data_IF_432753483529
#
_entry.id   IF_432753483529
#
_cell.length_a   1.000
_cell.length_b   1.000
_cell.length_c   1.000
_cell.angle_alpha   90.00
_cell.angle_beta   90.00
_cell.angle_gamma   90.00
#
_symmetry.space_group_name_H-M   'P 1'
#
loop_
_entity.id
_entity.type
_entity.pdbx_description
1 polymer ?
#
# COMPACT_ATOMS: atom_id res chain seq x y z
N UNK A 1 -9.83 -10.68 10.90
CA UNK A 1 -10.43 -10.34 9.57
C UNK A 1 -9.97 -8.87 9.20
N UNK A 2 -10.45 -7.81 10.52
CA UNK A 2 -9.57 -6.66 10.13
C UNK A 2 -8.41 -6.30 10.02
N UNK A 3 -7.23 -7.02 10.19
CA UNK A 3 -6.05 -7.07 9.90
C UNK A 3 -5.55 -7.35 7.94
N UNK A 4 -6.42 -8.39 8.33
CA UNK A 4 -6.74 -8.17 6.38
C UNK A 4 -6.78 -7.27 5.67
N UNK A 5 -8.04 -6.66 6.08
CA UNK A 5 -8.88 -5.80 5.44
C UNK A 5 -8.39 -4.54 5.19
N UNK A 6 -7.04 -4.42 6.31
CA UNK A 6 -5.73 -3.00 6.66
C UNK A 6 -4.67 -3.67 5.55
N UNK A 7 -4.06 -4.86 5.54
CA UNK A 7 -3.44 -5.06 4.47
C UNK A 7 -3.69 -4.73 3.13
N UNK A 8 -4.98 -5.07 2.42
CA UNK A 8 -5.13 -4.81 1.37
C UNK A 8 -5.52 -2.58 1.26
N UNK A 9 -6.03 -2.64 2.33
CA UNK A 9 -6.52 -0.88 2.20
C UNK A 9 -4.38 -0.71 1.88
N UNK A 10 -3.88 -0.69 2.23
CA UNK A 10 -2.44 0.09 2.61
C UNK A 10 -1.69 -0.91 1.24
N UNK A 11 -1.90 -1.83 1.26
CA UNK A 11 -1.71 -2.38 -0.69
C UNK A 11 -2.33 -1.52 -1.82
N UNK A 12 -3.54 -1.24 -1.83
CA UNK A 12 -4.13 -0.61 -2.54
C UNK A 12 -3.99 0.53 -2.50
N UNK A 13 -3.41 1.30 -1.50
CA UNK A 13 -2.94 2.55 -1.47
C UNK A 13 -1.71 3.27 -2.31
N UNK A 14 -0.75 2.21 -1.90
CA UNK A 14 0.28 2.00 -2.21
C UNK A 14 0.71 1.58 -4.06
N UNK A 15 -0.28 0.97 -4.32
CA UNK A 15 -0.32 0.58 -5.71
C UNK A 15 -1.94 0.87 -6.83
N UNK A 16 -2.69 1.66 -6.19
CA UNK A 16 -3.97 1.59 -7.14
C UNK A 16 -3.24 2.93 -8.15
N UNK A 17 -2.85 3.80 -8.20
CA UNK A 17 -1.98 4.79 -8.70
C UNK A 17 -0.70 4.57 -9.49
N UNK A 18 -0.18 2.94 -10.02
CA UNK A 18 0.98 3.32 -10.39
C UNK A 18 0.90 3.58 -11.94
N UNK A 19 1.72 4.10 -12.30
CA UNK A 19 1.46 4.23 -13.56
C UNK A 19 2.24 3.21 -14.30
N UNK A 20 1.77 3.21 -15.94
CA UNK A 20 2.34 2.43 -16.59
C UNK A 20 3.82 2.58 -17.37
N UNK A 21 4.21 1.25 -17.50
CA UNK A 21 5.86 1.31 -17.47
C UNK A 21 6.36 1.27 -18.69
N UNK A 22 6.45 3.12 -18.37
CA UNK A 22 7.75 3.74 -19.93
C UNK A 22 8.95 3.15 -20.31
N UNK A 23 9.06 2.73 -19.55
CA UNK A 23 10.85 2.77 -19.25
C UNK A 23 11.51 1.21 -20.35
N UNK A 24 10.02 0.28 -21.04
CA UNK A 24 9.99 -0.46 -22.27
C UNK A 24 9.22 -0.09 -23.03
N UNK A 25 9.40 0.90 -24.29
CA UNK A 25 8.51 1.26 -25.25
C UNK A 25 7.70 -0.11 -26.02
N UNK A 26 8.91 -1.35 -26.32
CA UNK A 26 8.67 -2.41 -26.80
C UNK A 26 7.54 -3.60 -26.13
N UNK A 27 7.63 -2.82 -24.35
CA UNK A 27 6.53 -3.86 -23.58
C UNK A 27 5.60 -3.20 -22.87
N UNK A 28 5.26 -2.07 -23.39
CA UNK A 28 4.46 -1.07 -22.92
C UNK A 28 2.67 -1.71 -23.05
N UNK A 29 2.54 -2.53 -23.80
CA UNK A 29 1.05 -2.79 -24.12
C UNK A 29 1.59 -4.17 -24.49
N UNK A 30 0.38 -5.23 -23.80
CA UNK A 30 -0.20 -6.63 -24.13
C UNK A 30 -1.50 -6.66 -25.04
N UNK A 31 -1.49 -7.64 -26.08
CA UNK A 31 -2.46 -7.76 -26.55
C UNK A 31 -3.69 -8.90 -26.50
N UNK A 32 -4.41 -8.95 -25.40
CA UNK A 32 -5.43 -10.28 -24.53
C UNK A 32 -6.67 -10.57 -26.15
N UNK A 33 -6.44 -11.44 -26.73
CA UNK A 33 -7.70 -11.76 -27.54
C UNK A 33 -8.25 -12.43 -26.65
N UNK A 34 -9.56 -12.53 -26.51
CA UNK A 34 -10.64 -12.78 -25.26
C UNK A 34 -10.81 -14.74 -26.23
N UNK A 35 -10.17 -15.53 -25.53
CA UNK A 35 -10.62 -17.32 -26.34
C UNK A 35 -12.21 -17.45 -26.85
N UNK A 36 -13.14 -16.48 -25.63
CA UNK A 36 -14.31 -16.99 -26.35
C UNK A 36 -15.37 -15.93 -27.34
N UNK A 37 -15.21 -14.97 -27.47
CA UNK A 37 -15.44 -14.16 -28.60
C UNK A 37 -14.29 -13.89 -29.51
N UNK A 38 -15.14 -14.17 -31.01
CA UNK A 38 -14.36 -13.45 -32.37
C UNK A 38 -14.35 -11.85 -31.76
N UNK A 39 -13.74 -11.16 -30.99
CA UNK A 39 -13.81 -9.84 -30.20
C UNK A 39 -12.46 -9.58 -30.96
N UNK A 40 -12.78 -8.25 -30.97
CA UNK A 40 -11.66 -7.28 -31.18
C UNK A 40 -9.96 -7.31 -30.12
N UNK A 41 -9.42 -7.32 -30.64
CA UNK A 41 -8.28 -7.23 -29.67
C UNK A 41 -8.53 -6.17 -28.24
N UNK A 42 -7.75 -6.34 -27.60
CA UNK A 42 -7.62 -5.21 -26.10
C UNK A 42 -6.15 -5.11 -25.76
N UNK A 43 -6.30 -3.79 -25.85
CA UNK A 43 -4.48 -3.52 -25.78
C UNK A 43 -4.80 -2.74 -24.30
N UNK A 44 -3.84 -3.83 -23.22
CA UNK A 44 -3.85 -3.71 -22.02
C UNK A 44 -2.29 -3.22 -21.77
N UNK A 45 -2.24 -1.65 -20.85
CA UNK A 45 -1.06 -1.07 -20.50
C UNK A 45 -0.63 -2.46 -19.54
N UNK A 46 1.21 -2.56 -20.05
CA UNK A 46 1.76 -3.36 -18.46
C UNK A 46 2.17 -2.03 -17.72
N UNK A 47 1.89 -2.18 -16.59
CA UNK A 47 1.84 -1.44 -15.19
C UNK A 47 3.18 -1.77 -14.55
N UNK A 48 4.11 -0.87 -13.86
CA UNK A 48 5.62 -0.72 -13.17
C UNK A 48 4.90 -2.26 -12.43
N UNK A 49 5.95 -2.49 -11.88
CA UNK A 49 5.68 -3.86 -10.71
C UNK A 49 5.11 -3.28 -9.64
N UNK A 50 4.66 -4.05 -8.62
CA UNK A 50 3.88 -3.83 -7.33
C UNK A 50 4.72 -3.39 -6.55
N UNK A 51 4.39 -2.74 -5.37
CA UNK A 51 5.36 -2.00 -4.63
C UNK A 51 4.85 -3.05 -3.20
N UNK A 52 5.81 -2.63 -2.44
CA UNK A 52 5.31 -3.44 -1.14
C UNK A 52 6.15 -2.76 0.44
N UNK A 53 6.35 -1.58 0.43
CA UNK A 53 7.27 -0.17 0.96
C UNK A 53 6.36 -0.98 2.39
N UNK A 54 5.03 -0.90 2.27
CA UNK A 54 4.13 -0.53 3.88
C UNK A 54 4.41 -1.83 4.44
N UNK A 55 4.66 -2.91 3.89
CA UNK A 55 5.39 -4.26 4.72
C UNK A 55 6.51 -3.98 5.70
N UNK A 56 7.86 -3.04 4.99
CA UNK A 56 8.72 -3.23 5.26
C UNK A 56 8.97 -2.38 6.38
N UNK A 57 7.88 -0.98 6.17
CA UNK A 57 7.73 0.09 7.37
C UNK A 57 7.16 -0.52 8.15
N UNK A 58 6.06 -1.31 8.25
CA UNK A 58 5.43 -2.07 9.28
C UNK A 58 6.75 -3.16 9.90
N UNK A 59 7.72 -3.72 9.27
CA UNK A 59 8.24 -4.42 9.90
C UNK A 59 9.32 -3.53 11.08
N UNK A 60 9.82 -2.36 10.27
CA UNK A 60 10.57 -1.40 11.16
C UNK A 60 9.65 -1.22 12.71
N UNK A 61 8.74 -0.65 12.15
CA UNK A 61 7.77 -0.15 13.24
C UNK A 61 8.02 -1.07 14.67
N UNK A 62 7.28 -2.75 14.39
CA UNK A 62 7.25 -3.24 15.03
C UNK A 62 8.35 -3.49 16.27
N UNK A 63 9.79 -3.62 15.08
CA UNK A 63 10.78 -3.69 15.46
C UNK A 63 11.55 -2.28 17.09
N UNK A 64 11.11 -1.31 16.22
CA UNK A 64 11.09 0.09 17.19
C UNK A 64 10.47 0.14 18.04
N UNK A 65 9.02 -0.61 18.17
CA UNK A 65 8.47 -0.59 19.50
C UNK A 65 8.31 -2.02 20.31
N UNK A 66 9.28 -2.56 19.37
CA UNK A 66 9.48 -3.83 20.76
C UNK A 66 11.06 -3.06 21.36
N UNK A 67 11.77 -2.50 21.04
CA UNK A 67 12.83 -1.97 21.58
C UNK A 67 12.55 -0.49 22.57
N UNK A 68 11.46 -0.06 22.35
CA UNK A 68 10.57 1.38 23.07
C UNK A 68 10.13 0.83 24.60
N UNK A 69 9.33 -0.29 24.14
CA UNK A 69 8.24 -0.74 25.09
C UNK A 69 8.83 -2.55 25.55
N UNK A 70 8.61 -2.92 26.73
CA UNK A 70 9.34 -4.16 27.21
C UNK A 70 8.20 -4.87 26.90
N UNK A 71 6.55 -4.82 27.12
CA UNK A 71 5.75 -5.65 27.41
C UNK A 71 4.86 -5.17 26.08
N UNK A 72 3.74 -6.39 25.72
CA UNK A 72 2.80 -5.25 24.35
C UNK A 72 1.94 -4.70 25.43
N UNK A 73 1.15 -5.13 26.43
CA UNK A 73 0.59 -3.79 27.20
C UNK A 73 1.09 -2.30 27.39
N UNK A 74 2.33 -2.23 27.73
CA UNK A 74 3.04 -0.88 27.44
C UNK A 74 2.85 -0.26 26.17
N UNK A 75 3.01 -1.03 25.16
CA UNK A 75 3.16 -0.58 23.59
C UNK A 75 1.69 -0.19 23.47
N UNK A 76 0.17 -0.90 23.63
CA UNK A 76 -0.57 -0.74 23.27
C UNK A 76 -1.44 0.25 24.37
N UNK A 77 -0.87 0.79 25.32
CA UNK A 77 -1.23 1.57 26.17
C UNK A 77 -0.88 3.31 25.61
N UNK A 78 0.71 3.11 24.79
CA UNK A 78 1.16 4.02 24.30
C UNK A 78 0.55 4.04 22.96
N UNK A 79 -0.01 3.30 21.81
CA UNK A 79 -0.50 3.68 20.76
C UNK A 79 -1.70 3.89 21.01
N UNK A 80 -2.30 3.68 22.24
CA UNK A 80 -4.03 4.19 22.63
C UNK A 80 -4.39 5.66 22.69
N UNK A 81 -2.59 6.35 23.57
CA UNK A 81 -2.33 7.63 24.21
C UNK A 81 -2.36 8.29 21.97
N UNK A 82 -1.40 7.87 21.64
CA UNK A 82 -0.99 8.29 20.37
C UNK A 82 -1.98 8.54 19.25
N UNK A 83 -3.36 7.71 19.73
CA UNK A 83 -4.55 7.68 18.47
C UNK A 83 -5.06 8.68 18.83
N UNK A 84 -5.15 9.16 20.20
CA UNK A 84 -6.06 9.95 21.12
C UNK A 84 -5.33 11.63 20.81
N UNK A 85 -4.19 11.79 20.25
CA UNK A 85 -3.87 13.53 20.31
C UNK A 85 -4.94 13.65 19.15
N UNK A 86 -4.99 15.08 20.03
CA UNK A 86 -6.34 16.11 18.78
C UNK A 86 -5.09 16.59 17.69
N UNK A 87 -5.34 16.72 16.74
CA UNK A 87 -4.34 17.28 15.74
C UNK A 87 -4.22 18.52 15.50
N UNK A 88 -2.63 19.42 16.00
CA UNK A 88 -2.63 21.12 16.20
C UNK A 88 -3.48 21.77 15.07
N UNK A 89 -3.74 22.68 15.95
CA UNK A 89 -4.89 23.59 15.16
C UNK A 89 -4.26 24.32 14.48
N UNK A 90 -3.95 24.22 12.99
CA UNK A 90 -3.59 25.04 12.18
C UNK A 90 -4.05 26.64 12.01
N UNK A 91 -3.06 27.23 13.08
CA UNK A 91 -3.56 29.11 12.96
C UNK A 91 -3.46 29.38 11.45
N UNK A 92 -4.70 29.67 11.34
CA UNK A 92 -5.12 30.29 9.74
C UNK A 92 -4.18 31.51 10.20
N UNK A 93 -2.91 32.03 9.09
CA UNK A 93 -2.20 33.08 9.15
C UNK A 93 -3.07 33.66 7.66
#
# INVERSE_FOLDING_TARGET
MKSLLCLAALHFNENSSRAPDVANERKAHYISSPKARKGNPVINHVKVKHNYDYAQNLMEEVIIRRKLYLTYSTAHEARTNEMNHTPPVVSAS
#
